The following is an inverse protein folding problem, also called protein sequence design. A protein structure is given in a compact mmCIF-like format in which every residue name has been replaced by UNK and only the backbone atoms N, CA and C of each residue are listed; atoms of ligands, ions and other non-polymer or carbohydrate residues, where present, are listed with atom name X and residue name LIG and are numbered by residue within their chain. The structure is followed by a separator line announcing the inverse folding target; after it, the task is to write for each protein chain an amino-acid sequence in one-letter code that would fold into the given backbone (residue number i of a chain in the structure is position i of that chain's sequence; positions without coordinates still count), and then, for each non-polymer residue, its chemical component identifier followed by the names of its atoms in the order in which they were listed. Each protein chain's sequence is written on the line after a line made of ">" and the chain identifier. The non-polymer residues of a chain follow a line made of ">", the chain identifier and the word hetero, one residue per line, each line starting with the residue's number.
data_IF_731861865462
#
_entry.id   IF_731861865462
#
_cell.length_a   1.000
_cell.length_b   1.000
_cell.length_c   1.000
_cell.angle_alpha   90.00
_cell.angle_beta   90.00
_cell.angle_gamma   90.00
#
_symmetry.space_group_name_H-M   'P 1'
#
loop_
_entity.id
_entity.type
_entity.pdbx_description
1 polymer ?
#
# COMPACT_ATOMS: atom_id res chain seq x y z
N UNK A 1 -12.08 6.40 -3.99
CA UNK A 1 -11.26 7.05 -2.72
C UNK A 1 -9.60 6.36 -2.26
N UNK A 2 -8.89 6.46 -3.08
CA UNK A 2 -7.18 6.09 -2.89
C UNK A 2 -6.81 6.43 -1.05
N UNK A 3 -7.55 5.50 -0.17
CA UNK A 3 -7.10 5.54 0.91
C UNK A 3 -5.87 4.59 0.51
N UNK A 4 -4.44 5.68 1.85
CA UNK A 4 -3.42 4.96 2.11
C UNK A 4 -3.51 3.15 2.47
N UNK A 5 -2.84 2.25 1.90
CA UNK A 5 -3.38 0.73 2.15
C UNK A 5 -3.09 0.71 3.63
N UNK A 6 -3.69 0.23 4.82
CA UNK A 6 -3.62 0.03 6.17
C UNK A 6 -2.55 -0.57 6.27
N UNK A 7 -1.78 -1.62 5.57
CA UNK A 7 -0.49 -2.51 5.76
C UNK A 7 0.62 -1.33 5.46
N UNK A 8 0.40 -0.22 4.84
CA UNK A 8 0.91 0.66 4.66
C UNK A 8 1.73 1.75 5.93
N UNK A 9 0.76 1.39 6.45
CA UNK A 9 0.93 2.43 7.87
C UNK A 9 1.42 1.58 8.84
N UNK A 10 1.03 0.17 9.21
CA UNK A 10 1.16 -0.34 10.14
C UNK A 10 2.78 -0.93 9.59
N UNK A 11 3.06 -1.15 8.23
CA UNK A 11 4.57 -1.47 8.35
C UNK A 11 5.62 -0.37 8.44
N UNK A 12 4.83 0.95 8.15
CA UNK A 12 5.90 2.15 8.36
C UNK A 12 6.17 2.59 9.70
N UNK A 13 5.31 2.60 10.72
CA UNK A 13 4.89 3.14 11.65
C UNK A 13 5.71 1.81 13.09
N UNK A 14 5.11 0.76 12.29
CA UNK A 14 5.56 -0.48 13.47
C UNK A 14 7.00 -0.67 12.86
N UNK A 15 7.90 -0.28 11.80
CA UNK A 15 9.16 -0.31 11.73
C UNK A 15 9.84 0.51 12.41
N UNK A 16 9.35 1.78 12.71
CA UNK A 16 9.96 3.22 13.22
C UNK A 16 9.65 2.73 14.86
N UNK A 17 8.96 1.70 15.47
CA UNK A 17 8.43 1.46 16.59
C UNK A 17 9.95 0.59 17.11
N UNK A 18 10.20 -0.56 15.64
CA UNK A 18 10.89 -1.45 16.01
C UNK A 18 12.62 -0.77 15.85
N UNK A 19 12.37 0.14 15.45
CA UNK A 19 14.10 0.78 15.19
C UNK A 19 13.72 2.02 16.64
N UNK A 20 12.99 2.12 18.00
CA UNK A 20 12.79 2.50 18.57
C UNK A 20 12.68 4.65 18.26
N UNK A 21 11.98 4.96 17.56
CA UNK A 21 11.94 6.01 16.36
C UNK A 21 11.18 6.45 17.59
N UNK A 22 9.74 5.86 17.45
CA UNK A 22 8.36 6.63 18.46
C UNK A 22 8.18 5.55 19.23
N UNK A 23 7.38 6.37 20.07
CA UNK A 23 5.84 5.02 21.35
C UNK A 23 5.13 4.28 20.82
N UNK A 24 5.14 3.32 21.22
CA UNK A 24 4.40 2.17 21.04
C UNK A 24 2.71 3.14 21.08
N UNK A 25 2.51 3.99 21.82
CA UNK A 25 1.38 4.52 21.64
C UNK A 25 0.98 5.86 20.50
N UNK A 26 2.35 6.07 19.58
CA UNK A 26 2.49 7.04 18.55
C UNK A 26 2.14 6.38 17.46
N UNK A 27 2.71 5.26 17.31
CA UNK A 27 2.85 3.87 16.10
C UNK A 27 1.25 3.41 15.95
N UNK A 28 0.51 3.09 17.33
CA UNK A 28 -0.39 2.85 17.08
C UNK A 28 -1.29 3.47 16.70
N UNK A 29 -1.53 5.03 17.24
CA UNK A 29 -2.34 6.24 17.01
C UNK A 29 -1.88 6.55 15.15
N UNK A 30 -0.72 6.39 15.10
CA UNK A 30 -0.80 6.32 13.46
C UNK A 30 -0.78 5.55 12.52
N UNK A 31 -0.97 4.18 13.06
CA UNK A 31 -1.50 3.50 12.38
C UNK A 31 -3.27 3.17 12.31
N UNK A 32 -3.80 2.95 13.10
CA UNK A 32 -5.36 3.52 13.31
C UNK A 32 -5.58 4.86 12.05
N UNK A 33 -4.75 5.95 12.05
CA UNK A 33 -5.20 7.06 11.41
C UNK A 33 -6.82 7.50 11.52
N UNK A 34 -7.29 7.40 10.10
CA UNK A 34 -8.51 8.02 10.51
C UNK A 34 -10.14 7.17 10.80
N UNK A 35 -9.58 5.44 10.70
CA UNK A 35 -10.32 4.41 11.28
C UNK A 35 -10.23 4.97 12.68
N UNK A 36 -11.51 3.84 13.25
CA UNK A 36 -12.23 4.17 14.54
C UNK A 36 -10.97 3.11 15.40
N UNK A 37 -11.14 2.32 14.97
CA UNK A 37 -10.14 1.02 15.88
C UNK A 37 -9.51 -0.42 14.82
N UNK A 38 -8.41 -0.70 15.55
CA UNK A 38 -7.08 -1.70 15.08
C UNK A 38 -7.24 -2.41 16.11
N UNK A 39 -7.83 -4.06 15.85
CA UNK A 39 -7.42 -5.35 16.84
C UNK A 39 -6.83 -5.97 16.05
N UNK A 40 -5.83 -6.98 16.71
CA UNK A 40 -5.16 -8.08 15.66
C UNK A 40 -6.22 -9.51 16.92
N UNK A 41 -5.74 -10.03 15.82
CA UNK A 41 -6.68 -11.02 16.11
C UNK A 41 -5.49 -12.64 15.38
N UNK A 42 -5.60 -13.90 16.47
CA UNK A 42 -4.89 -15.09 16.06
C UNK A 42 -3.29 -14.26 16.19
N UNK A 43 -3.20 -13.91 17.49
CA UNK A 43 -1.59 -13.53 17.37
C UNK A 43 -1.12 -14.52 18.73
N UNK A 44 0.08 -15.12 18.15
CA UNK A 44 0.39 -16.77 19.15
C UNK A 44 0.58 -15.87 20.61
N UNK A 45 -0.46 -16.55 21.85
CA UNK A 45 0.21 -16.76 23.45
C UNK A 45 -0.69 -15.54 23.55
N UNK A 46 -2.24 -15.22 22.96
CA UNK A 46 -3.36 -14.18 23.20
C UNK A 46 -4.53 -15.41 22.74
N UNK A 47 -5.43 -15.19 23.98
CA UNK A 47 -6.63 -15.83 23.76
C UNK A 47 -7.61 -15.33 22.57
N UNK A 48 -8.02 -14.25 22.28
CA UNK A 48 -8.69 -12.92 21.52
C UNK A 48 -8.16 -11.97 21.40
N UNK A 49 -8.54 -11.34 20.03
CA UNK A 49 -8.63 -10.20 20.10
C UNK A 49 -7.22 -9.04 20.53
N UNK A 50 -6.63 -8.62 20.62
CA UNK A 50 -5.31 -7.51 21.39
C UNK A 50 -5.65 -6.46 20.08
N UNK A 51 -5.06 -4.79 21.28
CA UNK A 51 -4.83 -3.84 21.08
C UNK A 51 -3.41 -3.70 19.95
N UNK A 52 -3.38 -3.12 19.13
CA UNK A 52 -2.06 -2.88 18.53
C UNK A 52 -0.84 -2.78 19.42
N UNK A 53 -1.23 -1.33 20.21
CA UNK A 53 0.35 -1.42 21.04
C UNK A 53 0.63 -2.57 21.78
N UNK A 54 -0.37 -3.67 22.46
CA UNK A 54 0.23 -5.23 22.64
C UNK A 54 0.14 -5.96 21.61
N UNK A 55 -0.09 -6.08 20.74
CA UNK A 55 0.13 -7.04 19.48
C UNK A 55 1.83 -6.42 18.72
N UNK A 56 2.09 -5.46 18.47
CA UNK A 56 2.96 -4.91 18.18
C UNK A 56 4.28 -5.58 19.23
N UNK A 57 3.93 -5.09 20.47
CA UNK A 57 4.83 -5.46 21.63
C UNK A 57 5.28 -6.93 21.59
N UNK A 58 4.46 -8.06 21.49
CA UNK A 58 4.41 -9.50 20.84
C UNK A 58 5.28 -9.88 19.94
N UNK A 59 4.39 -9.36 18.77
CA UNK A 59 5.28 -9.47 18.23
C UNK A 59 6.96 -9.02 17.68
N UNK A 60 7.31 -8.15 18.89
CA UNK A 60 8.79 -7.69 19.15
C UNK A 60 9.35 -9.21 19.42
N UNK A 61 8.26 -9.50 20.86
CA UNK A 61 8.99 -10.69 21.76
C UNK A 61 9.04 -12.13 20.93
N UNK A 62 8.50 -12.00 19.91
CA UNK A 62 8.42 -13.52 18.93
C UNK A 62 9.32 -13.34 18.31
N UNK A 63 10.30 -12.02 18.05
CA UNK A 63 11.53 -12.29 17.25
C UNK A 63 10.93 -11.46 16.02
N UNK A 64 10.39 -10.60 15.71
CA UNK A 64 10.00 -9.64 14.57
C UNK A 64 11.06 -8.68 14.61
N UNK A 65 11.85 -8.19 13.67
CA UNK A 65 12.39 -7.17 13.36
C UNK A 65 12.23 -6.55 11.99
N UNK A 66 11.36 -6.63 11.18
CA UNK A 66 10.68 -5.68 10.67
C UNK A 66 9.71 -5.93 9.89
N UNK A 67 8.99 -5.28 9.30
CA UNK A 67 7.63 -5.27 8.57
C UNK A 67 7.78 -4.87 7.08
N UNK A 68 7.10 -5.75 6.05
CA UNK A 68 7.42 -5.71 4.63
C UNK A 68 5.88 -5.75 4.44
N UNK A 69 5.86 -5.07 3.24
CA UNK A 69 3.95 -4.57 2.73
C UNK A 69 4.04 -5.75 1.15
N UNK A 70 2.62 -6.75 1.77
CA UNK A 70 2.72 -7.37 0.28
C UNK A 70 0.98 -6.03 -0.09
N UNK A 71 0.97 -6.19 -1.80
CA UNK A 71 -0.07 -5.21 -2.70
C UNK A 71 -0.58 -6.28 -3.48
N UNK A 72 -1.28 -7.41 -3.43
CA UNK A 72 -1.45 -8.33 -4.08
C UNK A 72 -2.92 -7.83 -5.28
N UNK A 73 -3.23 -8.45 -6.23
CA UNK A 73 -4.30 -8.49 -7.03
C UNK A 73 -4.35 -9.70 -7.99
N UNK A 74 -5.59 -10.36 -8.52
CA UNK A 74 -6.15 -10.80 -9.03
C UNK A 74 -4.83 -11.21 -10.14
N UNK A 75 -4.22 -12.32 -10.23
CA UNK A 75 -2.83 -12.51 -11.49
C UNK A 75 -2.11 -12.08 -11.24
N UNK A 76 -1.84 -11.39 -9.77
CA UNK A 76 -0.42 -10.76 -9.74
C UNK A 76 0.05 -10.66 -8.13
N UNK A 77 0.36 -12.19 -7.44
CA UNK A 77 0.25 -11.69 -6.18
C UNK A 77 1.25 -11.20 -5.31
N UNK A 78 2.01 -10.31 -5.88
CA UNK A 78 3.12 -9.17 -5.35
C UNK A 78 3.71 -8.91 -3.73
N UNK A 79 4.42 -9.47 -3.64
CA UNK A 79 4.96 -9.33 -1.85
C UNK A 79 4.87 -10.99 -1.69
N UNK A 80 3.72 -11.76 -2.09
CA UNK A 80 3.42 -12.77 -1.52
C UNK A 80 4.06 -14.21 -1.86
N UNK A 81 4.95 -14.75 -0.34
CA UNK A 81 5.28 -15.86 -0.39
C UNK A 81 4.89 -17.28 0.01
N UNK A 82 3.51 -17.14 0.24
CA UNK A 82 2.52 -18.56 0.80
C UNK A 82 2.40 -18.43 2.74
N UNK A 83 1.81 -19.35 3.14
CA UNK A 83 0.98 -20.54 2.71
C UNK A 83 -0.14 -19.75 1.69
N UNK A 84 -0.56 -21.49 1.16
CA UNK A 84 -2.24 -20.90 0.54
C UNK A 84 -3.07 -19.73 1.03
N UNK A 85 -3.44 -20.48 2.17
CA UNK A 85 -4.81 -19.74 3.01
C UNK A 85 -4.30 -18.64 3.55
N UNK A 86 -2.91 -17.70 3.63
CA UNK A 86 -3.05 -16.54 4.14
C UNK A 86 -2.85 -16.10 2.58
N UNK A 87 -1.86 -16.17 1.32
CA UNK A 87 -2.50 -15.77 0.06
C UNK A 87 -3.83 -15.76 0.05
N UNK A 88 -4.79 -16.40 0.50
CA UNK A 88 -5.81 -16.44 -0.30
C UNK A 88 -6.82 -15.29 0.30
N UNK A 89 -6.85 -14.97 1.84
CA UNK A 89 -7.07 -13.67 2.48
C UNK A 89 -6.19 -12.85 1.77
N UNK A 90 -5.18 -12.42 1.86
CA UNK A 90 -4.55 -11.11 1.14
C UNK A 90 -4.86 -10.89 0.11
N UNK A 91 -5.33 -11.48 -0.94
CA UNK A 91 -5.86 -11.61 -1.96
C UNK A 91 -7.38 -10.74 -1.99
N UNK A 92 -7.86 -11.72 -1.42
CA UNK A 92 -9.41 -10.75 -0.82
C UNK A 92 -8.90 -9.79 -0.29
N UNK A 93 -8.22 -9.21 0.63
CA UNK A 93 -8.12 -7.79 1.23
C UNK A 93 -7.47 -7.24 0.14
N UNK A 94 -6.66 -7.60 -0.55
CA UNK A 94 -5.82 -6.92 -1.83
C UNK A 94 -4.30 -5.96 -0.92
N UNK A 95 -4.42 -6.35 0.48
CA UNK A 95 -3.25 -6.07 1.01
C UNK A 95 -3.20 -6.66 2.19
N UNK A 96 -1.54 -6.56 2.75
CA UNK A 96 -1.22 -7.40 3.71
C UNK A 96 -0.26 -7.00 4.31
N UNK A 97 0.49 -7.54 5.67
CA UNK A 97 2.01 -7.07 6.17
C UNK A 97 2.15 -8.69 5.97
N UNK A 98 4.21 -8.43 5.99
CA UNK A 98 4.98 -9.92 5.82
C UNK A 98 6.00 -9.41 7.13
N UNK A 99 5.90 -10.44 8.22
CA UNK A 99 7.10 -9.76 8.94
C UNK A 99 8.54 -10.63 8.62
N UNK A 100 9.37 -9.78 9.15
CA UNK A 100 10.71 -10.57 9.05
C UNK A 100 11.42 -11.00 9.82
N UNK A 101 12.01 -11.76 10.21
CA UNK A 101 12.58 -12.21 11.57
C UNK A 101 11.43 -13.41 12.17
N UNK A 102 10.50 -13.54 11.77
CA UNK A 102 9.48 -14.40 12.21
C UNK A 102 8.37 -14.57 10.89
N UNK A 103 8.01 -15.88 11.29
CA UNK A 103 7.02 -16.83 9.94
C UNK A 103 5.72 -15.86 10.40
N UNK A 104 4.83 -15.04 10.45
CA UNK A 104 3.45 -14.24 10.41
C UNK A 104 3.70 -12.95 9.57
N UNK A 105 1.98 -13.51 8.95
CA UNK A 105 1.88 -11.89 8.37
C UNK A 105 0.26 -11.92 8.86
N UNK A 106 -0.25 -10.38 8.28
CA UNK A 106 -0.96 -9.35 8.88
C UNK A 106 -2.25 -8.94 7.98
N UNK A 107 -3.13 -9.87 7.88
CA UNK A 107 -3.98 -9.46 7.10
C UNK A 107 -5.43 -8.39 7.46
N UNK A 108 -5.54 -7.19 7.02
CA UNK A 108 -6.98 -6.93 7.30
C UNK A 108 -7.98 -7.18 6.93
N UNK A 109 -8.83 -7.65 7.41
CA UNK A 109 -10.45 -7.36 7.40
C UNK A 109 -11.07 -5.84 7.77
N UNK A 110 -12.06 -5.46 7.13
CA UNK A 110 -12.35 -4.13 7.25
C UNK A 110 -14.08 -4.25 7.55
N UNK A 111 -14.33 -3.44 8.59
CA UNK A 111 -15.83 -3.39 8.95
C UNK A 111 -16.20 -1.94 8.60
N UNK A 112 -16.96 -1.26 8.01
CA UNK A 112 -17.99 -0.54 8.14
C UNK A 112 -19.01 -0.70 8.70
N UNK A 113 -19.48 0.62 9.84
CA UNK A 113 -21.01 1.08 10.64
C UNK A 113 -21.23 2.36 10.49
N UNK A 114 -22.35 2.44 10.59
CA UNK A 114 -23.01 4.09 10.54
C UNK A 114 -23.66 4.91 8.91
N UNK A 115 -24.21 5.83 9.31
CA UNK A 115 -24.62 6.21 7.87
C UNK A 115 -23.77 7.02 6.87
N UNK A 116 -23.91 7.14 5.50
CA UNK A 116 -23.16 7.85 4.89
C UNK A 116 -22.45 9.48 5.20
N UNK A 117 -21.22 9.59 5.52
CA UNK A 117 -21.02 10.92 5.74
C UNK A 117 -20.25 10.63 7.66
N UNK A 118 -20.95 9.74 8.31
CA UNK A 118 -20.11 9.18 9.46
C UNK A 118 -20.11 7.58 9.66
N UNK A 119 -18.81 6.96 8.69
CA UNK A 119 -18.82 6.07 8.76
C UNK A 119 -17.83 6.28 9.88
N UNK A 120 -17.93 4.42 10.48
CA UNK A 120 -17.20 4.15 11.68
C UNK A 120 -16.01 3.14 10.38
N UNK A 121 -15.12 3.14 10.52
CA UNK A 121 -14.05 1.90 9.91
C UNK A 121 -13.61 1.03 11.10
N UNK A 122 -13.85 0.06 11.52
CA UNK A 122 -12.66 -0.94 12.43
C UNK A 122 -12.13 -1.95 11.50
N UNK A 123 -11.06 -2.46 11.87
CA UNK A 123 -9.93 -2.88 11.46
C UNK A 123 -9.84 -4.49 12.21
N UNK A 124 -9.96 -5.67 11.34
CA UNK A 124 -9.56 -6.94 12.11
C UNK A 124 -8.32 -7.01 11.43
N UNK A 125 -7.15 -7.10 11.71
CA UNK A 125 -5.53 -7.83 11.83
C UNK A 125 -6.03 -9.26 12.42
N UNK A 126 -6.12 -10.04 10.86
CA UNK A 126 -5.93 -11.96 10.94
C UNK A 126 -4.58 -11.78 11.29
N UNK A 127 -3.67 -12.49 12.29
CA UNK A 127 -2.33 -13.00 12.42
C UNK A 127 -2.56 -14.07 11.65
N UNK A 128 -1.52 -14.53 10.71
CA UNK A 128 -1.11 -15.74 10.31
C UNK A 128 0.14 -16.56 10.65
N UNK A 129 0.51 -17.83 10.08
CA UNK A 129 1.73 -18.15 9.90
C UNK A 129 1.90 -18.08 8.16
N UNK A 130 3.18 -17.48 8.20
CA UNK A 130 3.77 -17.45 6.55
C UNK A 130 5.05 -18.00 6.26
N UNK A 131 5.24 -18.53 4.86
CA UNK A 131 6.20 -18.90 4.75
C UNK A 131 7.75 -17.83 4.95
N UNK A 132 8.94 -17.91 5.79
CA UNK A 132 9.61 -17.03 5.64
C UNK A 132 10.42 -17.59 4.01
N UNK A 133 10.34 -16.67 3.26
CA UNK A 133 10.98 -16.82 2.24
C UNK A 133 11.29 -15.11 1.30
N UNK A 134 12.27 -15.05 1.00
CA UNK A 134 12.03 -13.61 -0.28
C UNK A 134 10.64 -13.13 -0.79
N UNK A 135 10.74 -12.45 -0.67
CA UNK A 135 9.24 -11.57 -0.87
C UNK A 135 8.95 -12.01 -2.72
N UNK A 136 8.61 -12.37 -3.02
CA UNK A 136 8.12 -12.71 -4.71
C UNK A 136 8.04 -11.41 -5.32
N UNK A 137 8.66 -10.79 -6.56
CA UNK A 137 8.39 -10.01 -7.80
C UNK A 137 8.39 -8.83 -7.07
N UNK A 138 8.82 -8.30 -5.73
CA UNK A 138 9.26 -7.11 -4.99
C UNK A 138 10.44 -6.14 -5.39
N UNK A 139 10.74 -5.20 -6.65
CA UNK A 139 12.05 -4.23 -6.89
C UNK A 139 12.32 -4.05 -5.78
N UNK A 140 13.78 -3.69 -6.10
CA UNK A 140 14.91 -2.58 -5.40
C UNK A 140 13.57 -1.15 -5.23
N UNK A 141 14.23 -0.36 -4.56
CA UNK A 141 13.47 0.87 -4.92
C UNK A 141 14.08 1.79 -5.55
N UNK A 142 15.47 1.24 -6.53
CA UNK A 142 16.11 2.02 -7.33
C UNK A 142 15.05 1.17 -8.90
N UNK A 143 14.89 -0.09 -8.68
CA UNK A 143 14.76 -0.63 -9.92
C UNK A 143 13.19 0.31 -9.85
N UNK A 144 12.25 0.25 -8.97
CA UNK A 144 11.08 0.41 -8.70
C UNK A 144 10.88 2.19 -9.14
N UNK A 145 11.76 3.06 -9.30
CA UNK A 145 11.58 4.34 -9.21
C UNK A 145 12.03 4.04 -10.84
N UNK A 146 12.75 3.44 -11.72
CA UNK A 146 13.20 3.17 -12.92
C UNK A 146 12.43 2.32 -13.83
N UNK A 147 11.55 1.89 -13.50
CA UNK A 147 10.28 1.11 -14.06
C UNK A 147 9.10 2.00 -13.71
N UNK A 148 8.61 2.57 -13.01
CA UNK A 148 7.49 3.77 -12.73
C UNK A 148 7.75 5.15 -13.69
N UNK A 149 9.59 5.74 -13.38
CA UNK A 149 9.62 6.63 -14.85
C UNK A 149 9.50 5.94 -16.44
N UNK A 150 9.93 4.52 -16.55
CA UNK A 150 9.73 4.39 -17.84
C UNK A 150 8.43 4.07 -18.92
N UNK A 151 7.01 3.87 -18.03
CA UNK A 151 6.36 3.29 -18.09
C UNK A 151 5.38 4.67 -18.24
N UNK A 152 5.67 5.29 -16.89
CA UNK A 152 5.06 6.84 -17.16
C UNK A 152 5.41 7.25 -18.45
N UNK A 153 6.81 7.88 -18.90
CA UNK A 153 6.80 8.13 -20.58
C UNK A 153 6.25 7.19 -21.66
N UNK A 154 6.33 5.97 -21.63
CA UNK A 154 5.27 5.27 -22.39
C UNK A 154 4.01 5.09 -22.93
N UNK A 155 3.78 5.40 -21.48
CA UNK A 155 2.08 5.63 -21.32
C UNK A 155 1.81 7.01 -22.11
N UNK A 156 2.35 8.09 -21.47
CA UNK A 156 2.22 9.59 -22.03
C UNK A 156 2.67 9.37 -23.90
N UNK A 157 3.42 8.62 -24.11
CA UNK A 157 3.60 8.62 -25.90
C UNK A 157 2.77 7.97 -26.00
N UNK A 158 1.80 6.94 -25.57
CA UNK A 158 0.98 5.74 -26.08
C UNK A 158 -0.08 6.86 -26.03
N UNK A 159 -0.54 7.60 -25.10
CA UNK A 159 -2.33 8.28 -25.24
C UNK A 159 -2.09 9.70 -25.64
N UNK A 160 -1.05 10.55 -26.10
CA UNK A 160 -0.62 11.47 -26.60
C UNK A 160 -1.02 11.33 -28.63
N UNK A 161 -0.49 10.05 -28.79
CA UNK A 161 -0.45 9.59 -30.38
C UNK A 161 -1.70 9.13 -30.29
N UNK A 162 -2.72 8.31 -29.79
CA UNK A 162 -3.76 8.34 -29.58
C UNK A 162 -4.98 9.65 -29.39
N UNK A 163 -4.45 11.06 -29.23
CA UNK A 163 -5.41 11.66 -28.90
C UNK A 163 -6.23 11.90 -28.16
N UNK A 164 -5.93 10.60 -27.44
CA UNK A 164 -6.99 10.12 -26.09
C UNK A 164 -6.82 11.36 -24.92
N UNK A 165 -5.62 12.00 -24.53
CA UNK A 165 -5.35 12.36 -23.44
C UNK A 165 -5.91 13.49 -22.76
N UNK A 166 -7.40 13.46 -23.18
CA UNK A 166 -7.94 14.41 -22.24
C UNK A 166 -8.03 14.46 -20.47
N UNK A 167 -7.53 14.79 -19.85
CA UNK A 167 -7.62 15.13 -18.11
C UNK A 167 -8.63 16.16 -18.09
N UNK A 168 -10.30 15.49 -17.75
CA UNK A 168 -11.00 16.55 -17.60
C UNK A 168 -11.00 17.19 -16.05
N UNK A 169 -12.06 17.94 -15.79
CA UNK A 169 -12.12 18.86 -14.64
C UNK A 169 -11.39 17.85 -13.44
N UNK A 170 -12.34 16.98 -13.70
CA UNK A 170 -11.91 15.66 -12.45
C UNK A 170 -10.87 15.35 -11.61
N UNK A 171 -10.03 15.11 -12.80
CA UNK A 171 -8.52 15.21 -12.73
C UNK A 171 -7.74 16.01 -12.04
N UNK A 172 -8.19 17.19 -12.44
CA UNK A 172 -7.54 18.62 -11.85
C UNK A 172 -7.81 18.84 -10.61
N UNK A 173 -9.38 18.28 -10.35
CA UNK A 173 -9.77 18.61 -8.56
C UNK A 173 -9.19 17.65 -7.75
N UNK A 174 -8.84 16.62 -8.59
CA UNK A 174 -8.20 15.16 -7.42
C UNK A 174 -6.86 15.32 -7.37
N UNK A 175 -5.89 15.95 -8.04
CA UNK A 175 -4.72 16.10 -8.10
C UNK A 175 -4.55 17.67 -6.70
N UNK A 176 -5.32 18.49 -7.29
CA UNK A 176 -5.66 19.37 -6.05
C UNK A 176 -6.42 18.81 -4.58
N UNK A 177 -6.65 18.06 -4.83
CA UNK A 177 -7.17 17.55 -3.32
C UNK A 177 -5.89 16.81 -2.40
N UNK A 178 -5.32 15.90 -3.75
CA UNK A 178 -3.60 15.21 -3.07
C UNK A 178 -3.09 16.55 -2.52
N UNK A 179 -2.90 17.06 -3.31
CA UNK A 179 -2.12 18.74 -3.44
C UNK A 179 -2.34 18.79 -1.86
N UNK A 180 -3.66 19.27 -1.18
CA UNK A 180 -3.99 19.63 -0.40
C UNK A 180 -3.80 19.04 0.81
N UNK A 181 -3.62 17.36 0.51
CA UNK A 181 -3.25 16.27 1.94
C UNK A 181 -2.05 15.98 2.19
N UNK A 182 -1.09 16.49 1.06
CA UNK A 182 0.34 16.62 1.16
C UNK A 182 0.55 17.71 1.92
N UNK A 183 0.07 18.87 1.93
CA UNK A 183 1.10 20.20 2.37
C UNK A 183 0.04 20.42 3.73
N UNK A 184 -0.54 19.62 3.91
CA UNK A 184 -1.08 19.37 5.30
C UNK A 184 0.07 18.59 6.42
N UNK A 185 1.00 18.55 6.04
CA UNK A 185 2.22 17.90 6.46
C UNK A 185 2.10 16.48 7.06
N UNK A 186 1.06 15.73 5.94
CA UNK A 186 1.32 14.19 5.91
C UNK A 186 2.36 13.43 5.78
N UNK A 187 3.13 12.54 6.94
CA UNK A 187 4.49 12.03 7.00
C UNK A 187 3.69 10.83 6.59
N UNK A 188 4.17 10.75 5.15
CA UNK A 188 3.66 9.59 3.89
C UNK A 188 4.14 8.42 4.51
N UNK A 189 5.40 8.30 5.47
CA UNK A 189 6.16 7.06 5.71
C UNK A 189 6.78 7.89 7.30
N UNK A 190 6.76 6.43 8.13
CA UNK A 190 7.23 7.27 9.61
C UNK A 190 8.77 7.46 9.68
N UNK A 191 9.32 7.81 10.64
CA UNK A 191 10.56 7.99 10.56
C UNK A 191 11.71 6.84 10.71
N UNK A 192 12.19 7.20 10.30
CA UNK A 192 13.70 6.04 9.47
C UNK A 192 13.98 5.38 8.17
N UNK A 193 12.78 5.90 7.52
CA UNK A 193 12.81 6.01 6.08
C UNK A 193 13.95 6.99 5.10
N UNK A 194 14.36 5.93 3.70
CA UNK A 194 15.16 7.28 3.03
C UNK A 194 14.64 8.20 2.65
N UNK A 195 14.80 9.66 2.32
CA UNK A 195 14.11 10.09 1.56
C UNK A 195 13.50 9.69 0.25
N UNK A 196 14.49 9.05 -0.27
CA UNK A 196 14.35 8.50 -1.52
C UNK A 196 13.01 7.59 -1.78
N UNK A 197 12.77 7.02 -0.56
CA UNK A 197 11.55 5.94 -0.41
C UNK A 197 10.12 7.16 -0.42
N UNK A 198 10.20 8.19 0.25
CA UNK A 198 8.82 9.08 0.64
C UNK A 198 8.89 9.51 -0.75
N UNK A 199 9.94 10.26 -1.79
CA UNK A 199 9.37 10.68 -2.59
C UNK A 199 8.91 9.40 -3.95
N UNK A 200 9.30 8.50 -4.16
CA UNK A 200 8.97 7.14 -4.40
C UNK A 200 7.32 7.28 -4.52
N UNK A 201 7.05 7.01 -2.99
CA UNK A 201 5.96 6.62 -2.56
C UNK A 201 4.72 7.49 -2.78
N UNK A 202 5.06 8.98 -2.99
CA UNK A 202 4.42 10.11 -2.90
C UNK A 202 3.92 9.90 -4.51
N UNK A 203 4.62 9.42 -5.30
CA UNK A 203 4.75 9.51 -6.99
C UNK A 203 4.15 8.18 -7.06
N UNK A 204 4.43 7.13 -6.68
CA UNK A 204 3.40 5.97 -7.06
C UNK A 204 2.03 5.99 -6.52
N UNK A 205 1.75 6.80 -5.34
CA UNK A 205 0.34 7.06 -4.96
C UNK A 205 -0.29 8.02 -5.44
N UNK A 206 0.39 9.30 -5.89
CA UNK A 206 -0.17 10.45 -7.45
C UNK A 206 -0.46 9.60 -8.29
N UNK A 207 0.29 8.77 -9.22
CA UNK A 207 -0.13 8.41 -10.49
C UNK A 207 -0.88 7.04 -10.17
N UNK A 208 -1.18 6.27 -9.48
CA UNK A 208 -2.45 5.23 -8.99
C UNK A 208 -3.34 5.88 -9.19
N UNK A 209 -3.08 7.49 -8.31
CA UNK A 209 -4.71 8.07 -8.49
C UNK A 209 -5.27 8.31 -9.56
N UNK A 210 -4.37 8.76 -10.65
CA UNK A 210 -4.49 9.22 -11.68
C UNK A 210 -5.16 8.27 -12.48
N UNK A 211 -4.82 7.20 -12.27
CA UNK A 211 -4.99 5.77 -13.08
C UNK A 211 -6.66 5.27 -12.86
N UNK A 212 -6.79 5.58 -11.33
CA UNK A 212 -8.27 4.75 -11.06
C UNK A 212 -8.79 5.50 -11.66
N UNK A 213 -8.82 6.97 -11.52
CA UNK A 213 -9.70 7.97 -11.52
C UNK A 213 -10.09 8.06 -13.59
N UNK A 214 -8.62 7.45 -14.31
CA UNK A 214 -8.94 7.81 -15.60
C UNK A 214 -9.92 6.16 -15.94
N UNK A 215 -10.33 4.95 -14.85
CA UNK A 215 -11.08 4.12 -15.24
C UNK A 215 -12.36 4.63 -14.62
N UNK A 216 -12.80 5.14 -13.42
CA UNK A 216 -13.72 5.67 -12.83
C UNK A 216 -14.52 6.54 -14.10
N UNK A 217 -14.11 7.71 -14.78
CA UNK A 217 -14.52 8.84 -15.62
C UNK A 217 -14.82 8.17 -16.97
N UNK A 218 -14.86 7.01 -16.74
CA UNK A 218 -14.55 6.46 -18.17
C UNK A 218 -14.07 6.59 -19.73
N UNK A 219 -13.93 6.88 -21.05
CA UNK A 219 -13.14 6.88 -22.04
C UNK A 219 -12.41 8.08 -22.02
N UNK A 220 -13.41 9.42 -21.14
CA UNK A 220 -11.57 9.88 -21.89
C UNK A 220 -12.33 10.89 -23.00
N UNK A 221 -11.34 11.08 -23.61
CA UNK A 221 -11.17 11.83 -25.33
C UNK A 221 -11.75 10.59 -26.24
N UNK A 222 -11.65 9.30 -25.58
CA UNK A 222 -11.96 7.96 -26.81
C UNK A 222 -13.51 7.97 -26.86
N UNK A 223 -13.63 8.19 -28.40
CA UNK A 223 -15.18 7.92 -29.33
C UNK A 223 -15.32 6.56 -29.49
N UNK A 224 -14.15 5.77 -29.72
CA UNK A 224 -14.77 4.32 -30.19
C UNK A 224 -14.35 3.53 -29.19
N UNK A 225 -14.93 2.34 -29.14
CA UNK A 225 -14.13 0.93 -28.56
C UNK A 225 -12.85 0.64 -28.57
N UNK A 226 -12.26 0.90 -29.92
CA UNK A 226 -10.70 0.21 -30.34
C UNK A 226 -10.04 1.92 -29.36
N UNK A 227 -10.05 2.89 -29.27
CA UNK A 227 -9.47 3.79 -28.16
C UNK A 227 -9.82 3.73 -27.32
N UNK A 228 -11.20 3.29 -26.49
CA UNK A 228 -11.01 2.51 -25.21
C UNK A 228 -10.24 1.60 -24.27
N UNK A 229 -10.18 0.83 -25.40
CA UNK A 229 -9.39 -0.92 -24.88
C UNK A 229 -7.94 -0.20 -25.17
N UNK A 230 -7.45 0.83 -26.52
CA UNK A 230 -6.31 0.71 -26.58
C UNK A 230 -5.93 1.79 -25.28
N UNK A 231 -6.01 2.59 -24.61
CA UNK A 231 -6.13 3.51 -23.64
C UNK A 231 -6.36 2.37 -22.59
N UNK A 232 -7.12 1.45 -22.40
CA UNK A 232 -6.66 0.35 -20.97
C UNK A 232 -5.27 -0.24 -21.25
N UNK A 233 -5.38 -0.45 -22.38
CA UNK A 233 -3.50 -1.21 -22.44
C UNK A 233 -2.26 -0.55 -22.34
N UNK A 234 -2.67 0.99 -22.46
CA UNK A 234 -1.63 1.87 -22.05
C UNK A 234 -1.74 2.32 -20.64
N UNK A 235 -2.39 1.81 -19.84
CA UNK A 235 -2.70 2.62 -18.51
C UNK A 235 -2.01 1.36 -17.22
N UNK A 236 -2.59 -0.16 -17.77
CA UNK A 236 -2.33 -1.21 -17.00
C UNK A 236 -0.59 -1.53 -16.79
N UNK A 237 0.14 -1.00 -17.66
CA UNK A 237 1.40 -0.90 -17.25
C UNK A 237 1.62 -0.31 -16.07
N UNK A 238 1.02 0.60 -16.06
CA UNK A 238 1.64 1.91 -15.35
C UNK A 238 0.71 1.85 -13.81
N UNK A 239 -0.40 0.94 -13.57
CA UNK A 239 -0.66 0.96 -12.58
C UNK A 239 0.17 -0.52 -12.18
N UNK A 240 0.85 -1.12 -12.33
CA UNK A 240 1.32 -2.72 -11.74
C UNK A 240 2.43 -1.86 -11.43
N UNK A 241 3.28 -0.84 -11.84
CA UNK A 241 5.05 -0.21 -12.12
C UNK A 241 4.39 0.40 -10.79
N UNK A 242 3.14 1.26 -10.36
CA UNK A 242 2.95 2.01 -9.33
C UNK A 242 3.07 1.56 -8.51
N UNK A 243 1.69 0.03 -8.19
CA UNK A 243 1.67 -0.83 -7.28
C UNK A 243 3.25 -1.37 -6.70
N UNK A 244 3.93 -1.27 -7.55
CA UNK A 244 5.35 -2.55 -7.24
C UNK A 244 6.16 -1.13 -6.26
N UNK A 245 5.56 0.04 -6.89
CA UNK A 245 6.78 1.11 -6.08
C UNK A 245 6.41 1.61 -5.01
N UNK A 246 4.79 1.46 -5.29
CA UNK A 246 4.56 1.61 -3.46
C UNK A 246 4.81 0.60 -2.29
N UNK A 247 5.10 -0.83 -2.78
CA UNK A 247 5.68 -1.71 -2.59
C UNK A 247 7.19 -1.90 -1.82
N UNK A 248 7.57 -0.85 -2.90
CA UNK A 248 9.35 -1.14 -2.75
C UNK A 248 9.86 0.07 -1.84
N UNK A 249 8.44 0.94 -1.93
CA UNK A 249 8.69 1.84 -0.70
C UNK A 249 8.42 1.62 0.46
N UNK A 250 7.41 1.03 0.66
CA UNK A 250 7.37 0.48 2.32
C UNK A 250 8.24 -0.32 2.66
N UNK A 251 8.70 -1.09 1.84
CA UNK A 251 9.64 -2.19 2.14
C UNK A 251 11.37 -1.42 2.25
N UNK A 252 11.86 -0.44 1.71
CA UNK A 252 12.69 -0.04 2.07
C UNK A 252 13.73 -0.13 3.25
N UNK A 253 12.69 0.07 4.32
CA UNK A 253 13.42 -0.40 5.40
C UNK A 253 14.11 -1.27 5.79
N UNK A 254 13.24 -2.14 5.16
CA UNK A 254 13.99 -3.61 5.48
C UNK A 254 14.92 -4.00 4.62
N UNK A 255 14.37 -3.77 3.48
CA UNK A 255 15.99 -3.52 2.34
C UNK A 255 17.40 -3.04 3.09
N UNK A 256 17.29 -1.78 3.39
CA UNK A 256 18.62 -1.24 3.50
C UNK A 256 18.99 -1.76 5.33
N UNK A 257 18.22 -2.23 6.00
CA UNK A 257 18.65 -3.06 7.13
C UNK A 257 19.56 -4.65 6.44
N UNK A 258 19.26 -5.09 5.56
CA UNK A 258 19.52 -6.66 5.10
C UNK A 258 20.75 -6.16 4.03
N UNK A 259 21.42 -5.11 4.12
CA UNK A 259 22.36 -4.83 3.53
C UNK A 259 23.46 -4.71 3.77
#
# INVERSE_FOLDING_TARGET
>A
MLSEPRSGLLAAWGNALLAGLVSPDDAALAIVGEDAVHRVEGLPGEAGPVGLTLALGRLRGLGVTGFRVALPVPGHPLGLSGPPDFNARALEAEEAVVTYGAPYGLVPEVRESGPAGDLHIAVAWHCLAVREAPPADVPSLGEAERELAEALRDATTALSRLDVAGSGPVAEAALDAYRARAEQGREVLAPGYPPRAVRVLELAQRVGLLVALAYENGPGGAVSASEMAARGEALRPVERVARRAQVAAYNAYVEERAR
#
